data_IF_914841852283
#
_entry.id   IF_914841852283
#
_cell.length_a   1.000
_cell.length_b   1.000
_cell.length_c   1.000
_cell.angle_alpha   90.00
_cell.angle_beta   90.00
_cell.angle_gamma   90.00
#
_symmetry.space_group_name_H-M   'P 1'
#
loop_
_entity.id
_entity.type
_entity.pdbx_description
1 polymer ?
#
# COMPACT_ATOMS: atom_id res chain seq x y z
N UNK A 1 -14.13 22.31 -27.16
CA UNK A 1 -15.55 21.02 -27.21
C UNK A 1 -14.44 19.74 -26.27
N UNK A 2 -14.82 18.83 -25.20
CA UNK A 2 -13.66 17.90 -24.32
C UNK A 2 -13.58 16.87 -25.24
N UNK A 3 -12.71 16.18 -25.48
CA UNK A 3 -12.67 14.59 -26.18
C UNK A 3 -13.08 13.58 -25.50
N UNK A 4 -14.44 13.09 -25.91
CA UNK A 4 -15.43 11.94 -25.29
C UNK A 4 -14.27 10.73 -24.64
N UNK A 5 -13.17 10.68 -24.99
CA UNK A 5 -12.49 9.97 -24.01
C UNK A 5 -11.73 10.10 -22.91
N UNK A 6 -11.59 11.54 -23.04
CA UNK A 6 -11.51 12.56 -21.54
C UNK A 6 -12.13 12.68 -20.76
N UNK A 7 -13.62 12.76 -21.06
CA UNK A 7 -14.89 13.11 -20.45
C UNK A 7 -14.91 11.84 -19.78
N UNK A 8 -14.94 10.54 -20.14
CA UNK A 8 -15.02 9.60 -19.34
C UNK A 8 -14.51 9.22 -18.21
N UNK A 9 -12.93 10.01 -18.76
CA UNK A 9 -12.01 9.67 -17.48
C UNK A 9 -11.96 10.44 -16.67
N UNK A 10 -12.56 11.90 -17.07
CA UNK A 10 -12.60 13.00 -16.28
C UNK A 10 -13.72 12.66 -14.82
N UNK A 11 -14.98 12.23 -15.78
CA UNK A 11 -16.08 11.51 -14.52
C UNK A 11 -15.92 10.53 -13.56
N UNK A 12 -14.92 9.40 -14.27
CA UNK A 12 -14.75 8.60 -13.29
C UNK A 12 -13.72 9.10 -12.02
N UNK A 13 -12.77 10.06 -11.95
CA UNK A 13 -11.86 10.81 -11.24
C UNK A 13 -13.07 11.36 -10.17
N UNK A 14 -14.05 12.30 -10.70
CA UNK A 14 -15.10 12.59 -10.12
C UNK A 14 -15.54 11.60 -8.90
N UNK A 15 -15.97 10.68 -9.48
CA UNK A 15 -16.80 9.32 -8.82
C UNK A 15 -16.19 9.10 -7.80
N UNK A 16 -14.93 8.55 -8.46
CA UNK A 16 -13.76 7.67 -7.43
C UNK A 16 -13.49 9.15 -5.72
N UNK A 17 -13.01 10.45 -6.48
CA UNK A 17 -13.09 10.82 -5.18
C UNK A 17 -14.48 11.38 -4.13
N UNK A 18 -15.48 11.26 -4.70
CA UNK A 18 -16.76 10.86 -3.70
C UNK A 18 -17.22 9.66 -3.22
N UNK A 19 -16.32 9.00 -3.66
CA UNK A 19 -16.41 7.54 -2.79
C UNK A 19 -15.23 7.42 -2.19
N UNK A 20 -14.47 8.16 -2.30
CA UNK A 20 -13.31 7.77 -1.44
C UNK A 20 -13.79 8.98 -0.12
N UNK A 21 -14.11 10.17 -0.79
CA UNK A 21 -15.21 11.26 0.68
C UNK A 21 -16.32 10.31 1.47
N UNK A 22 -17.12 10.09 0.93
CA UNK A 22 -17.91 9.80 1.54
C UNK A 22 -18.22 8.41 2.14
N UNK A 23 -17.17 7.56 2.10
CA UNK A 23 -16.97 6.38 2.47
C UNK A 23 -16.02 6.41 3.53
N UNK A 24 -15.05 7.26 3.61
CA UNK A 24 -13.99 7.97 4.41
C UNK A 24 -13.05 6.70 4.04
N UNK A 25 -12.52 6.27 2.90
CA UNK A 25 -11.85 5.20 2.58
C UNK A 25 -10.52 4.75 3.08
N UNK A 26 -9.71 6.91 2.81
CA UNK A 26 -8.63 7.12 3.57
C UNK A 26 -8.47 6.85 5.08
N UNK A 27 -9.42 7.20 5.69
CA UNK A 27 -9.08 7.14 7.00
C UNK A 27 -9.14 5.76 7.73
N UNK A 28 -10.25 4.88 6.90
CA UNK A 28 -10.05 3.39 7.51
C UNK A 28 -9.32 2.48 7.00
N UNK A 29 -8.57 2.97 5.96
CA UNK A 29 -7.01 2.63 5.69
C UNK A 29 -5.96 3.02 6.35
N UNK A 30 -5.83 4.25 6.89
CA UNK A 30 -4.99 4.50 8.21
C UNK A 30 -5.10 4.07 9.17
N UNK A 31 -5.89 3.55 9.89
CA UNK A 31 -6.71 3.08 11.12
C UNK A 31 -6.36 1.54 11.02
N UNK A 32 -6.62 1.10 9.75
CA UNK A 32 -6.50 -0.13 9.58
C UNK A 32 -4.99 -0.62 9.46
N UNK A 33 -3.91 0.41 8.75
CA UNK A 33 -2.69 0.10 8.69
C UNK A 33 -2.45 0.50 10.16
N UNK A 34 -2.25 1.40 11.17
CA UNK A 34 -1.99 1.32 12.42
C UNK A 34 -1.93 0.57 13.44
N UNK A 35 -3.26 0.05 12.79
CA UNK A 35 -3.69 -1.51 13.96
C UNK A 35 -2.88 -2.66 13.76
N UNK A 36 -3.02 -3.11 12.65
CA UNK A 36 -1.61 -4.05 12.04
C UNK A 36 -0.54 -3.98 12.69
N UNK A 37 0.14 -2.89 12.72
CA UNK A 37 1.20 -3.02 13.63
C UNK A 37 1.49 -3.61 14.80
N UNK A 38 0.09 -3.33 15.50
CA UNK A 38 0.15 -3.24 16.70
C UNK A 38 -0.82 -5.61 16.94
N UNK A 39 -1.31 -5.52 16.32
CA UNK A 39 -2.08 -7.09 16.47
C UNK A 39 -1.23 -8.27 15.39
N UNK A 40 -0.19 -7.83 14.58
CA UNK A 40 0.50 -9.00 14.41
C UNK A 40 1.44 -9.70 14.80
N UNK A 41 1.87 -10.69 14.82
CA UNK A 41 2.61 -11.29 15.63
C UNK A 41 3.74 -10.86 14.76
N UNK A 42 5.22 -11.11 15.91
CA UNK A 42 6.55 -10.96 14.86
C UNK A 42 6.62 -12.22 13.97
N UNK A 43 7.36 -12.17 12.83
CA UNK A 43 7.40 -13.04 11.62
C UNK A 43 6.17 -13.18 11.35
N UNK A 44 5.06 -12.57 11.39
CA UNK A 44 3.80 -12.43 10.82
C UNK A 44 3.59 -11.17 9.51
N UNK A 45 2.69 -11.52 8.75
CA UNK A 45 3.00 -10.92 7.36
C UNK A 45 1.41 -10.16 6.99
N UNK A 46 1.84 -8.85 6.59
CA UNK A 46 0.62 -8.17 5.77
C UNK A 46 0.53 -7.89 4.38
N UNK A 47 -0.41 -8.74 3.64
CA UNK A 47 -0.51 -8.65 2.44
C UNK A 47 -1.61 -7.50 2.03
N UNK A 48 -1.64 -6.30 1.67
CA UNK A 48 -2.63 -5.70 1.10
C UNK A 48 -2.71 -5.10 -0.63
N UNK A 49 -3.64 -5.62 -0.82
CA UNK A 49 -4.15 -5.44 -2.42
C UNK A 49 -4.81 -3.92 -2.40
N UNK A 50 -4.14 -2.94 -3.23
CA UNK A 50 -4.77 -1.55 -3.53
C UNK A 50 -4.78 -1.52 -5.52
N UNK A 51 -6.33 -0.61 -5.46
CA UNK A 51 -6.52 -0.54 -6.64
C UNK A 51 -6.21 1.20 -7.32
N UNK A 52 -5.76 1.50 -5.92
CA UNK A 52 -5.92 3.50 -6.77
C UNK A 52 -4.18 3.33 -6.40
N UNK A 53 -3.55 4.82 -6.73
CA UNK A 53 -2.64 5.17 -6.48
C UNK A 53 -2.35 5.92 -5.78
N UNK A 54 -2.95 6.31 -5.09
CA UNK A 54 -3.11 7.12 -3.35
C UNK A 54 -3.01 5.58 -2.11
N UNK A 55 -3.96 5.21 -2.55
CA UNK A 55 -4.04 4.06 -1.24
C UNK A 55 -2.59 3.37 -1.54
N UNK A 56 -2.11 2.56 -3.00
CA UNK A 56 -0.68 1.91 -2.85
C UNK A 56 0.13 2.50 -2.38
N UNK A 57 0.47 4.58 -2.71
CA UNK A 57 1.24 5.33 -2.09
C UNK A 57 1.39 5.04 -0.88
N UNK A 58 -0.17 5.29 0.23
CA UNK A 58 0.09 4.94 1.60
C UNK A 58 0.60 3.44 2.07
N UNK A 59 0.14 2.67 1.23
CA UNK A 59 0.58 1.41 2.22
C UNK A 59 2.09 1.10 1.61
N UNK A 60 2.91 1.89 0.21
CA UNK A 60 4.26 1.53 -0.02
C UNK A 60 5.05 2.64 1.41
N UNK A 61 4.45 3.92 1.32
CA UNK A 61 5.43 4.62 2.34
C UNK A 61 5.22 3.71 3.97
N UNK A 62 3.92 3.39 4.66
CA UNK A 62 3.68 2.66 5.71
C UNK A 62 4.80 1.45 5.71
N UNK A 63 4.65 1.02 5.00
CA UNK A 63 5.78 -0.48 4.76
C UNK A 63 7.40 0.33 4.89
N UNK A 64 7.71 1.04 3.67
CA UNK A 64 8.75 1.64 3.91
C UNK A 64 9.77 2.30 5.03
N UNK A 65 8.40 3.04 6.09
CA UNK A 65 8.76 3.49 7.27
C UNK A 65 8.11 3.92 8.54
N UNK A 66 7.57 2.52 8.14
CA UNK A 66 6.64 2.00 9.82
C UNK A 66 5.81 2.85 9.97
N UNK A 67 5.47 4.33 9.41
CA UNK A 67 4.20 4.99 9.75
C UNK A 67 3.15 5.66 8.62
N UNK A 68 2.38 6.13 9.00
CA UNK A 68 1.19 6.34 8.06
C UNK A 68 1.98 7.81 7.44
N UNK A 69 2.24 8.67 7.88
CA UNK A 69 3.07 10.05 7.41
C UNK A 69 4.13 10.06 6.36
N UNK A 70 4.98 8.41 5.99
CA UNK A 70 6.22 8.12 5.68
C UNK A 70 6.87 8.98 5.80
N UNK A 71 7.04 9.31 7.26
CA UNK A 71 8.26 10.51 7.80
C UNK A 71 9.51 9.04 7.86
N UNK A 72 10.49 9.32 7.35
CA UNK A 72 11.05 8.32 8.01
C UNK A 72 12.24 9.14 8.94
N UNK A 73 12.29 8.34 9.92
CA UNK A 73 13.31 8.51 11.18
C UNK A 73 14.72 7.78 10.71
N UNK A 74 15.31 8.35 10.51
CA UNK A 74 16.74 8.33 10.49
C UNK A 74 17.73 8.07 11.23
N UNK A 75 18.48 6.68 11.09
CA UNK A 75 19.27 6.74 12.92
C UNK A 75 20.49 7.50 12.12
N UNK A 76 21.42 7.94 12.92
CA UNK A 76 22.81 8.67 12.32
C UNK A 76 23.35 7.86 11.70
N UNK A 77 23.03 6.65 11.07
CA UNK A 77 23.83 6.31 10.24
C UNK A 77 22.68 6.31 8.82
N UNK A 78 21.79 7.23 8.78
CA UNK A 78 21.32 6.92 7.72
C UNK A 78 19.88 5.97 7.26
N UNK A 79 19.90 5.30 8.38
CA UNK A 79 18.70 3.86 7.98
C UNK A 79 17.71 4.35 8.83
N UNK A 80 16.45 3.79 8.09
CA UNK A 80 15.41 4.13 8.23
C UNK A 80 14.86 2.67 8.90
N UNK A 81 14.40 2.87 10.37
CA UNK A 81 13.69 2.22 11.42
C UNK A 81 12.42 1.78 11.00
N UNK A 82 12.74 1.05 9.97
CA UNK A 82 10.76 0.16 9.56
C UNK A 82 10.90 -0.81 10.72
N UNK A 83 9.51 -1.47 11.30
CA UNK A 83 9.33 -2.37 11.75
C UNK A 83 8.67 -3.66 10.81
N UNK A 84 9.02 -3.07 9.35
CA UNK A 84 8.40 -3.92 8.28
C UNK A 84 9.76 -4.39 7.30
N UNK A 85 9.68 -5.24 7.00
CA UNK A 85 10.63 -5.79 5.91
C UNK A 85 9.91 -6.58 4.97
N UNK A 86 10.47 -5.99 3.82
CA UNK A 86 9.54 -5.42 2.36
C UNK A 86 9.75 -6.94 2.13
N UNK A 87 8.72 -7.87 1.74
CA UNK A 87 8.79 -9.37 1.19
C UNK A 87 9.26 -9.51 -0.14
N UNK A 88 8.10 -8.18 -1.01
CA UNK A 88 8.45 -7.75 -2.69
C UNK A 88 9.18 -6.39 -2.57
N UNK A 89 10.05 -6.16 -3.79
CA UNK A 89 10.53 -4.79 -4.05
C UNK A 89 9.33 -4.00 -4.63
N UNK A 90 8.97 -4.49 -5.56
CA UNK A 90 7.75 -4.25 -6.53
C UNK A 90 6.37 -4.83 -6.08
N UNK A 91 5.38 -3.69 -6.21
CA UNK A 91 4.43 -4.56 -5.94
C UNK A 91 3.60 -6.17 -7.07
N UNK A 92 3.37 -6.97 -6.62
CA UNK A 92 2.70 -8.22 -7.83
C UNK A 92 1.39 -7.38 -8.11
N UNK A 93 1.60 -7.73 -9.65
CA UNK A 93 0.29 -6.81 -10.57
C UNK A 93 -0.05 -8.48 -11.21
N UNK A 94 -1.04 -8.06 -11.60
CA UNK A 94 -2.35 -9.28 -12.42
C UNK A 94 -1.23 -9.86 -13.63
N UNK A 95 -1.70 -10.78 -14.05
CA UNK A 95 -1.37 -11.58 -15.64
C UNK A 95 -1.92 -11.07 -16.88
N UNK A 96 -1.50 -11.18 -17.71
CA UNK A 96 -2.57 -10.77 -18.81
C UNK A 96 -3.92 -11.35 -18.49
N UNK A 97 -3.78 -13.31 -18.48
CA UNK A 97 -4.79 -13.73 -18.30
C UNK A 97 -5.57 -14.12 -16.81
N UNK A 98 -4.80 -12.85 -16.47
CA UNK A 98 -6.09 -12.42 -15.01
C UNK A 98 -6.70 -11.75 -15.16
N UNK A 99 -6.41 -10.18 -16.05
CA UNK A 99 -7.44 -9.35 -16.53
C UNK A 99 -7.88 -9.49 -17.21
N UNK A 100 -7.98 -10.56 -18.64
CA UNK A 100 -8.88 -10.95 -19.47
C UNK A 100 -9.87 -11.44 -18.50
N UNK A 101 -9.61 -12.38 -17.87
CA UNK A 101 -10.64 -13.51 -16.76
C UNK A 101 -11.76 -12.43 -16.05
N UNK A 102 -10.87 -11.08 -15.26
CA UNK A 102 -11.34 -10.25 -14.59
C UNK A 102 -10.54 -8.83 -15.01
N UNK A 103 -11.15 -8.10 -15.78
CA UNK A 103 -11.11 -6.72 -16.07
C UNK A 103 -10.73 -6.05 -14.78
N UNK A 104 -11.21 -5.72 -13.93
CA UNK A 104 -11.47 -5.07 -12.67
C UNK A 104 -10.02 -5.26 -11.85
N UNK A 105 -9.31 -6.40 -12.32
CA UNK A 105 -8.04 -6.89 -11.22
C UNK A 105 -6.74 -5.83 -12.38
N UNK A 106 -7.03 -5.26 -13.39
CA UNK A 106 -5.87 -4.36 -13.99
C UNK A 106 -5.37 -3.55 -13.29
N UNK A 107 -5.90 -2.89 -12.61
CA UNK A 107 -4.89 -1.63 -11.66
C UNK A 107 -4.37 -2.23 -10.05
N UNK A 108 -4.96 -3.54 -9.97
CA UNK A 108 -4.67 -4.57 -8.99
C UNK A 108 -3.27 -4.17 -8.86
N UNK A 109 -2.52 -3.69 -7.56
CA UNK A 109 -1.32 -4.09 -7.10
C UNK A 109 -1.59 -4.70 -5.39
N UNK A 110 -0.72 -5.95 -5.50
CA UNK A 110 -0.14 -6.49 -4.24
C UNK A 110 1.25 -6.28 -3.52
N UNK A 111 0.81 -5.78 -2.10
CA UNK A 111 2.05 -5.30 -1.64
C UNK A 111 2.20 -6.61 -0.27
N UNK A 112 3.30 -6.22 0.18
CA UNK A 112 3.32 -7.37 1.18
C UNK A 112 4.83 -7.34 1.92
N UNK A 113 4.36 -7.41 3.25
CA UNK A 113 5.50 -6.61 4.71
C UNK A 113 4.86 -7.77 5.67
N UNK A 114 6.66 -8.16 6.05
CA UNK A 114 6.69 -9.25 7.74
C UNK A 114 7.06 -8.01 8.91
N UNK A 115 6.26 -8.23 9.69
CA UNK A 115 6.82 -7.45 10.73
C UNK A 115 8.27 -8.21 11.27
N UNK A 116 9.58 -7.33 11.73
CA UNK A 116 10.47 -8.04 11.69
C UNK A 116 10.61 -7.65 13.60
N UNK A 117 10.78 -9.07 14.35
CA UNK A 117 11.85 -8.62 15.70
C UNK A 117 12.88 -7.59 15.89
N UNK A 118 13.15 -7.19 16.76
CA UNK A 118 14.59 -6.70 17.07
C UNK A 118 16.09 -7.73 16.60
N UNK A 119 15.45 -8.72 17.07
CA UNK A 119 16.12 -9.84 17.43
C UNK A 119 16.89 -10.35 15.95
N UNK A 120 15.69 -10.36 14.76
CA UNK A 120 15.24 -10.59 13.37
C UNK A 120 16.43 -9.36 12.58
N UNK A 121 16.83 -8.48 12.98
CA UNK A 121 17.41 -6.98 12.35
C UNK A 121 18.80 -8.00 12.09
N UNK A 122 19.44 -8.77 12.87
CA UNK A 122 20.61 -9.10 12.92
C UNK A 122 21.17 -10.54 12.14
N UNK A 123 20.04 -11.31 11.56
CA UNK A 123 20.05 -12.37 11.26
C UNK A 123 20.03 -12.63 9.79
N UNK A 124 19.91 -11.52 9.10
CA UNK A 124 20.08 -11.82 7.68
C UNK A 124 21.10 -10.45 7.15
N UNK A 125 22.04 -10.34 8.18
CA UNK A 125 23.55 -9.41 7.85
C UNK A 125 24.75 -10.91 7.36
#
# INVERSE_FOLDING_TARGET
VLNPKSEKKELAQVFQAFRIEVNGEMEALKRFLNATAKVICPGGRLAVITYHSIEDRMVKNFMKTGNIEGKEEKDFFGRTSSPWKQITRSPIVPSEEEIERNPRSRSAKLRIAELITPENRNRNR
#
